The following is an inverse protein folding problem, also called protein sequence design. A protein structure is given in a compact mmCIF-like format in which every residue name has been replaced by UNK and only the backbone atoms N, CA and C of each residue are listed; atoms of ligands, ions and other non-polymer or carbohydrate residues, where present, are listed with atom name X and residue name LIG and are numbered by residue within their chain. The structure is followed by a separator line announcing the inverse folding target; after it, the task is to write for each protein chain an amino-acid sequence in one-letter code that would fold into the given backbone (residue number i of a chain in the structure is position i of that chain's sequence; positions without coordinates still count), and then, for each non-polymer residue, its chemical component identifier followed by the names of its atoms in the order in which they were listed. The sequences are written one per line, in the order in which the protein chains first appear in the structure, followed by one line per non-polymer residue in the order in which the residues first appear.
data_IF_383151036723
#
_entry.id   IF_383151036723
#
_cell.length_a   1.000
_cell.length_b   1.000
_cell.length_c   1.000
_cell.angle_alpha   90.00
_cell.angle_beta   90.00
_cell.angle_gamma   90.00
#
_symmetry.space_group_name_H-M   'P 1'
#
loop_
_entity.id
_entity.type
_entity.pdbx_description
1 polymer ?
#
# COMPACT_ATOMS: atom_id res chain seq x y z
N UNK A 1 -3.39 6.75 72.28
CA UNK A 1 -3.22 8.68 71.56
C UNK A 1 -2.94 8.08 70.08
N UNK A 2 -3.56 8.64 69.12
CA UNK A 2 -3.49 8.72 67.70
C UNK A 2 -2.98 9.08 66.93
N UNK A 3 -1.98 8.28 65.93
CA UNK A 3 -1.08 9.01 65.02
C UNK A 3 -2.10 9.95 63.71
N UNK A 4 -2.39 10.87 64.00
CA UNK A 4 -3.05 11.57 62.51
C UNK A 4 -2.31 11.19 60.80
N UNK A 5 -2.51 10.79 60.47
CA UNK A 5 -2.40 10.84 58.54
C UNK A 5 -2.51 11.71 58.36
N UNK A 6 -2.42 12.82 57.54
CA UNK A 6 -2.16 14.42 56.93
C UNK A 6 -2.08 13.42 55.69
N UNK A 7 -3.02 13.13 54.74
CA UNK A 7 -2.81 13.20 53.16
C UNK A 7 -2.92 14.16 52.69
N UNK A 8 -1.65 15.21 52.23
CA UNK A 8 -1.70 16.31 51.56
C UNK A 8 -2.00 15.76 49.81
N UNK A 9 -3.18 16.04 49.59
CA UNK A 9 -3.07 16.40 47.89
C UNK A 9 -2.49 17.22 47.39
N UNK A 10 -1.37 17.00 46.70
CA UNK A 10 -0.68 18.01 45.89
C UNK A 10 -1.15 18.17 44.56
N UNK A 11 -2.43 18.55 44.16
CA UNK A 11 -3.08 17.99 42.40
C UNK A 11 -2.50 19.51 42.39
N UNK A 12 -1.15 20.05 41.71
CA UNK A 12 -0.71 21.76 41.45
C UNK A 12 -1.14 21.30 40.03
N UNK A 13 -1.88 21.85 39.62
CA UNK A 13 -2.37 22.69 38.13
C UNK A 13 -1.83 22.45 37.28
N UNK A 14 -1.34 21.10 36.75
CA UNK A 14 -0.58 21.05 35.37
C UNK A 14 -1.68 20.04 34.68
N UNK A 15 -3.01 19.90 34.61
CA UNK A 15 -4.17 19.61 34.21
C UNK A 15 -4.83 20.13 32.94
N UNK A 16 -5.07 21.50 33.12
CA UNK A 16 -5.42 22.30 32.43
C UNK A 16 -5.24 23.32 31.38
N UNK A 17 -3.85 23.42 30.97
CA UNK A 17 -3.07 23.91 29.82
C UNK A 17 -3.36 23.17 28.08
N UNK A 18 -3.46 21.68 28.38
CA UNK A 18 -3.18 20.99 27.22
C UNK A 18 -4.99 20.93 26.63
N UNK A 19 -5.79 21.11 27.11
CA UNK A 19 -6.92 21.46 26.70
C UNK A 19 -7.37 22.74 25.56
N UNK A 20 -6.36 23.58 25.29
CA UNK A 20 -7.28 24.84 25.17
C UNK A 20 -6.35 24.94 23.46
N UNK A 21 -5.29 24.05 22.94
CA UNK A 21 -4.35 24.31 22.36
C UNK A 21 -5.08 23.40 21.08
N UNK A 22 -5.80 22.70 21.40
CA UNK A 22 -6.49 21.58 20.29
C UNK A 22 -7.61 21.66 20.05
N UNK A 23 -8.30 23.22 19.39
CA UNK A 23 -9.34 23.47 18.63
C UNK A 23 -9.27 24.49 18.25
N UNK A 24 -8.24 25.06 17.50
CA UNK A 24 -8.13 26.30 16.85
C UNK A 24 -7.44 26.20 15.37
N UNK A 25 -7.31 24.72 14.98
CA UNK A 25 -6.58 24.62 13.36
C UNK A 25 -7.52 23.63 11.93
N UNK A 26 -8.79 23.79 12.48
CA UNK A 26 -9.63 22.74 11.81
C UNK A 26 -10.17 23.40 10.36
N UNK A 27 -10.40 24.65 10.45
CA UNK A 27 -10.96 25.70 9.56
C UNK A 27 -10.66 26.02 8.49
N UNK A 28 -9.22 25.87 7.99
CA UNK A 28 -8.34 26.66 6.97
C UNK A 28 -7.89 25.64 6.33
N UNK A 29 -7.80 23.91 5.98
CA UNK A 29 -7.36 23.42 5.59
C UNK A 29 -8.61 23.10 4.27
N UNK A 30 -9.82 22.83 4.54
CA UNK A 30 -10.94 23.11 3.40
C UNK A 30 -10.96 23.43 2.39
N UNK A 31 -10.36 24.57 2.02
CA UNK A 31 -10.98 25.90 1.16
C UNK A 31 -9.83 25.33 0.23
N UNK A 32 -8.47 25.33 0.03
CA UNK A 32 -6.98 25.04 -0.81
C UNK A 32 -7.54 23.66 -0.97
N UNK A 33 -8.31 22.55 -0.71
CA UNK A 33 -8.85 21.03 -1.22
C UNK A 33 -9.68 21.66 -2.98
N UNK A 34 -10.84 22.87 -2.96
CA UNK A 34 -11.45 22.80 -3.76
C UNK A 34 -10.90 23.67 -5.18
N UNK A 35 -10.07 24.07 -4.88
CA UNK A 35 -9.34 25.00 -6.41
C UNK A 35 -8.37 24.38 -7.14
N UNK A 36 -7.92 23.43 -6.89
CA UNK A 36 -7.01 21.83 -7.65
C UNK A 36 -7.99 21.30 -8.49
N UNK A 37 -9.16 21.13 -7.92
CA UNK A 37 -10.29 20.00 -8.81
C UNK A 37 -10.65 20.68 -10.03
N UNK A 38 -10.18 21.98 -10.45
CA UNK A 38 -10.87 22.46 -11.29
C UNK A 38 -9.63 22.65 -12.49
N UNK A 39 -8.17 22.19 -12.37
CA UNK A 39 -7.33 21.81 -13.04
C UNK A 39 -7.15 20.71 -14.47
N UNK A 40 -7.66 19.53 -13.90
CA UNK A 40 -7.42 18.13 -14.47
C UNK A 40 -8.79 18.47 -15.19
N UNK A 41 -9.51 19.18 -15.78
CA UNK A 41 -10.38 18.99 -17.30
C UNK A 41 -9.33 19.18 -18.07
N UNK A 42 -9.65 18.61 -19.23
CA UNK A 42 -8.81 18.68 -20.72
C UNK A 42 -7.28 18.06 -21.19
N UNK A 43 -7.78 17.06 -21.73
CA UNK A 43 -7.06 16.03 -22.51
C UNK A 43 -7.41 14.54 -21.52
N UNK A 44 -8.04 13.46 -21.66
CA UNK A 44 -8.02 12.63 -23.00
C UNK A 44 -9.40 12.15 -22.77
N UNK A 45 -10.50 12.00 -23.04
CA UNK A 45 -10.23 11.17 -25.06
C UNK A 45 -9.76 9.49 -24.44
N UNK A 46 -10.84 8.73 -24.29
CA UNK A 46 -11.16 7.26 -24.87
C UNK A 46 -10.93 6.64 -23.68
N UNK A 47 -11.49 6.28 -22.67
CA UNK A 47 -11.51 5.13 -22.16
C UNK A 47 -12.68 4.14 -21.76
N UNK A 48 -12.35 2.96 -22.93
CA UNK A 48 -13.64 2.37 -22.52
C UNK A 48 -14.08 1.93 -21.49
N UNK A 49 -14.89 2.05 -21.12
CA UNK A 49 -15.79 1.34 -19.46
C UNK A 49 -15.74 0.14 -20.44
N UNK A 50 -14.85 -1.10 -20.25
CA UNK A 50 -14.82 -2.72 -19.75
C UNK A 50 -16.11 -2.84 -17.97
N UNK A 51 -16.81 -3.63 -18.76
CA UNK A 51 -17.86 -3.76 -17.49
C UNK A 51 -16.86 -4.36 -16.26
N UNK A 52 -16.69 -4.00 -15.29
CA UNK A 52 -16.67 -4.31 -13.82
C UNK A 52 -17.54 -5.89 -13.54
N UNK A 53 -17.35 -7.12 -14.27
CA UNK A 53 -17.70 -8.31 -13.97
C UNK A 53 -17.03 -8.95 -12.77
N UNK A 54 -17.48 -8.82 -11.50
CA UNK A 54 -17.76 -9.05 -10.67
C UNK A 54 -17.22 -10.66 -10.40
N UNK A 55 -16.48 -11.71 -10.98
CA UNK A 55 -16.21 -12.90 -11.45
C UNK A 55 -16.02 -13.77 -10.35
N UNK A 56 -16.62 -14.51 -9.58
CA UNK A 56 -17.06 -15.99 -9.25
C UNK A 56 -15.28 -16.14 -8.69
N UNK A 57 -15.47 -16.60 -7.28
CA UNK A 57 -13.85 -17.09 -6.96
C UNK A 57 -13.14 -16.55 -6.86
N UNK A 58 -12.23 -15.21 -6.22
CA UNK A 58 -11.29 -14.75 -5.90
C UNK A 58 -10.22 -15.11 -5.22
N UNK A 59 -9.66 -16.31 -6.19
CA UNK A 59 -8.48 -17.40 -6.09
C UNK A 59 -7.51 -16.81 -6.54
N UNK A 60 -6.70 -16.35 -5.08
CA UNK A 60 -5.42 -15.07 -5.42
C UNK A 60 -4.79 -15.98 -6.08
N UNK A 61 -4.49 -17.36 -6.06
CA UNK A 61 -3.39 -18.19 -6.46
C UNK A 61 -3.20 -18.00 -7.83
N UNK A 62 -4.39 -17.87 -8.42
CA UNK A 62 -4.66 -17.72 -10.02
C UNK A 62 -4.03 -16.16 -10.03
N UNK A 63 -4.18 -15.31 -9.61
CA UNK A 63 -3.00 -14.08 -9.94
C UNK A 63 -1.85 -14.15 -9.84
N UNK A 64 -1.24 -14.54 -8.82
CA UNK A 64 -0.31 -14.85 -8.91
C UNK A 64 0.48 -15.43 -9.81
N UNK A 65 -0.21 -16.89 -10.72
CA UNK A 65 0.27 -17.45 -11.48
C UNK A 65 0.44 -16.32 -12.40
N UNK A 66 -0.34 -15.63 -12.76
CA UNK A 66 -0.57 -14.67 -13.83
C UNK A 66 0.69 -13.65 -13.89
N UNK A 67 1.21 -12.99 -13.13
CA UNK A 67 2.13 -12.33 -12.63
C UNK A 67 3.47 -12.68 -13.48
N UNK A 68 4.37 -11.32 -13.77
CA UNK A 68 5.58 -11.88 -15.37
C UNK A 68 6.51 -11.86 -14.72
N UNK A 69 6.77 -13.20 -15.09
CA UNK A 69 8.30 -14.06 -14.81
C UNK A 69 9.58 -13.42 -15.53
N UNK A 70 10.46 -13.98 -14.76
CA UNK A 70 11.83 -13.41 -15.13
C UNK A 70 12.13 -13.58 -16.73
N UNK A 71 11.57 -15.55 -16.86
CA UNK A 71 11.58 -16.12 -18.03
C UNK A 71 10.76 -14.96 -19.06
N UNK A 72 9.51 -14.43 -19.22
CA UNK A 72 8.80 -13.63 -20.18
C UNK A 72 9.74 -12.20 -20.48
N UNK A 73 10.30 -11.63 -19.82
CA UNK A 73 11.24 -10.61 -19.84
C UNK A 73 12.57 -10.89 -21.11
N UNK A 74 12.56 -12.17 -21.27
CA UNK A 74 13.96 -12.52 -21.97
C UNK A 74 13.04 -12.95 -23.42
N UNK A 75 12.12 -12.64 -23.22
CA UNK A 75 11.34 -12.54 -25.07
C UNK A 75 10.93 -11.42 -25.51
N UNK A 76 11.09 -10.29 -24.88
CA UNK A 76 10.60 -9.12 -24.45
C UNK A 76 12.19 -8.03 -26.13
N UNK A 77 11.01 -7.96 -27.02
CA UNK A 77 11.77 -7.03 -28.27
C UNK A 77 12.83 -6.04 -28.01
N UNK A 78 13.49 -5.49 -28.83
CA UNK A 78 14.40 -4.23 -28.57
C UNK A 78 13.40 -3.21 -28.57
N UNK A 79 12.52 -2.92 -29.20
CA UNK A 79 11.52 -1.63 -28.47
C UNK A 79 10.71 -1.82 -27.63
N UNK A 80 10.73 -3.10 -26.52
CA UNK A 80 9.90 -2.88 -25.33
C UNK A 80 10.86 -3.01 -24.36
N UNK A 81 12.29 -2.88 -24.60
CA UNK A 81 13.10 -2.95 -23.60
C UNK A 81 13.40 -1.36 -23.11
N UNK A 82 13.46 -0.59 -24.81
CA UNK A 82 13.54 0.76 -24.34
C UNK A 82 12.25 1.90 -23.45
N UNK A 83 11.53 1.00 -23.06
CA UNK A 83 10.21 1.26 -22.29
C UNK A 83 10.04 0.28 -20.90
N UNK A 84 9.21 1.49 -19.94
CA UNK A 84 8.35 0.18 -19.33
C UNK A 84 7.77 -0.78 -19.88
N UNK A 85 8.19 -2.20 -19.88
CA UNK A 85 7.29 -3.54 -21.03
C UNK A 85 5.93 -3.47 -20.70
N UNK A 86 4.77 -3.66 -21.60
CA UNK A 86 3.38 -3.55 -20.87
C UNK A 86 3.53 -4.85 -20.06
N UNK A 87 3.76 -5.65 -20.03
CA UNK A 87 4.24 -7.03 -19.41
C UNK A 87 4.32 -6.75 -18.03
N UNK A 88 4.75 -5.33 -17.56
CA UNK A 88 5.65 -4.94 -16.38
C UNK A 88 4.78 -4.27 -15.88
N UNK A 89 3.74 -3.24 -16.39
CA UNK A 89 2.21 -2.68 -16.10
C UNK A 89 1.15 -3.13 -16.15
N UNK A 90 0.89 -4.84 -17.06
CA UNK A 90 0.10 -5.82 -16.94
C UNK A 90 0.40 -6.45 -15.20
N UNK A 91 1.72 -6.66 -14.58
CA UNK A 91 1.98 -6.96 -13.60
C UNK A 91 1.12 -6.13 -12.32
N UNK A 92 1.96 -4.97 -12.18
CA UNK A 92 1.54 -3.93 -11.60
C UNK A 92 0.09 -3.68 -11.58
N UNK A 93 -0.79 -3.57 -12.10
CA UNK A 93 -1.81 -3.50 -12.55
C UNK A 93 -2.67 -4.52 -11.45
N UNK A 94 -2.58 -5.64 -11.85
CA UNK A 94 -2.99 -7.05 -11.22
C UNK A 94 -2.54 -6.95 -9.42
N UNK A 95 -1.26 -6.10 -9.17
CA UNK A 95 -1.39 -6.39 -7.72
C UNK A 95 -1.72 -5.12 -6.97
N UNK A 96 -2.01 -3.67 -8.00
CA UNK A 96 -3.22 -2.88 -7.79
C UNK A 96 -4.76 -2.87 -7.31
N UNK A 97 -5.18 -4.06 -8.62
CA UNK A 97 -6.33 -3.88 -7.89
C UNK A 97 -6.41 -5.03 -6.86
N UNK A 98 -5.46 -6.22 -6.93
CA UNK A 98 -5.66 -6.98 -5.20
C UNK A 98 -5.84 -5.60 -3.81
N UNK A 99 -4.88 -4.86 -3.76
CA UNK A 99 -4.77 -3.50 -3.21
C UNK A 99 -5.91 -3.32 -2.87
N UNK A 100 -6.60 -2.61 -3.81
CA UNK A 100 -8.23 -1.52 -4.11
C UNK A 100 -9.31 -2.18 -3.59
N UNK A 101 -9.02 -4.03 -3.91
CA UNK A 101 -10.16 -4.96 -3.58
C UNK A 101 -10.37 -5.09 -2.07
N UNK A 102 -9.02 -5.37 -0.89
CA UNK A 102 -8.92 -5.41 0.17
C UNK A 102 -8.89 -4.16 1.03
N UNK A 103 -8.71 -2.77 0.17
CA UNK A 103 -8.94 -1.53 0.98
C UNK A 103 -10.38 -1.18 1.22
N UNK A 104 -10.91 -1.55 0.07
CA UNK A 104 -12.70 -1.83 0.52
C UNK A 104 -13.06 -2.72 1.26
N UNK A 105 -12.46 -4.14 0.88
CA UNK A 105 -13.33 -5.10 1.27
C UNK A 105 -12.16 -5.59 3.11
N UNK A 106 -12.03 -5.22 4.37
CA UNK A 106 -11.05 -6.10 5.13
C UNK A 106 -11.28 -7.23 5.31
N UNK A 107 -12.37 -7.93 5.14
CA UNK A 107 -12.05 -9.17 5.63
C UNK A 107 -10.94 -9.79 4.03
N UNK A 108 -11.07 -9.01 3.35
CA UNK A 108 -9.79 -9.66 2.23
C UNK A 108 -8.48 -9.29 2.78
N UNK A 109 -8.29 -8.70 3.69
CA UNK A 109 -7.03 -8.04 4.28
C UNK A 109 -5.13 -9.10 4.10
N UNK A 110 -5.92 -9.90 4.83
CA UNK A 110 -5.32 -11.01 5.17
C UNK A 110 -4.64 -11.95 3.73
N UNK A 111 -5.78 -12.22 3.09
CA UNK A 111 -5.71 -13.12 1.88
C UNK A 111 -4.69 -11.96 0.91
N UNK A 112 -5.11 -10.46 1.02
CA UNK A 112 -4.43 -9.93 0.17
C UNK A 112 -2.85 -10.09 0.82
N UNK A 113 -2.29 -9.80 2.22
CA UNK A 113 -1.16 -10.01 2.30
C UNK A 113 -0.44 -11.13 2.20
N UNK A 114 -0.68 -12.02 2.64
CA UNK A 114 -0.78 -13.04 1.80
C UNK A 114 0.19 -13.51 0.38
N UNK A 115 -1.01 -12.80 -0.49
CA UNK A 115 -0.71 -12.54 -1.58
C UNK A 115 0.83 -11.78 -2.06
N UNK A 116 0.55 -10.57 -1.66
CA UNK A 116 1.96 -9.78 -1.48
C UNK A 116 3.33 -10.77 -0.83
N UNK A 117 3.11 -10.86 0.18
CA UNK A 117 4.14 -12.24 0.76
C UNK A 117 4.98 -12.99 -0.31
N UNK A 118 3.79 -13.97 -0.90
CA UNK A 118 4.20 -14.58 -1.58
C UNK A 118 4.81 -14.19 -3.34
N UNK A 119 4.27 -13.12 -4.03
CA UNK A 119 5.02 -11.95 -4.91
C UNK A 119 6.00 -11.75 -4.51
N UNK A 120 5.93 -11.32 -3.55
CA UNK A 120 7.69 -10.78 -2.81
C UNK A 120 8.84 -12.08 -2.53
N UNK A 121 8.37 -13.26 -2.51
CA UNK A 121 9.21 -14.25 -2.39
C UNK A 121 9.80 -14.87 -3.30
N UNK A 122 8.84 -15.53 -4.42
CA UNK A 122 8.93 -16.10 -5.63
C UNK A 122 9.81 -15.40 -6.55
N UNK A 123 10.90 -15.83 -6.24
CA UNK A 123 12.53 -15.39 -7.53
C UNK A 123 11.80 -15.45 -8.65
N UNK A 124 11.00 -16.47 -9.29
CA UNK A 124 10.57 -16.17 -10.20
C UNK A 124 9.96 -15.04 -11.02
N UNK A 125 9.27 -14.67 -10.05
CA UNK A 125 8.93 -13.16 -10.25
C UNK A 125 9.46 -11.91 -10.75
N UNK A 126 9.09 -11.15 -11.73
CA UNK A 126 9.90 -9.83 -12.62
C UNK A 126 10.15 -9.45 -11.16
N UNK A 127 11.56 -8.52 -11.10
CA UNK A 127 12.18 -8.19 -10.06
C UNK A 127 11.41 -6.91 -9.48
N UNK A 128 11.08 -6.02 -10.48
CA UNK A 128 10.19 -4.93 -10.72
C UNK A 128 8.66 -5.06 -10.15
N UNK A 129 7.89 -6.25 -10.30
CA UNK A 129 6.66 -6.71 -9.42
C UNK A 129 6.93 -7.12 -7.81
N UNK A 130 7.90 -7.88 -7.78
CA UNK A 130 8.70 -8.11 -6.63
C UNK A 130 8.76 -6.85 -5.51
N UNK A 131 9.39 -6.07 -6.67
CA UNK A 131 9.83 -4.31 -5.91
C UNK A 131 7.96 -4.00 -5.30
N UNK A 132 7.48 -3.38 -6.24
CA UNK A 132 5.85 -3.01 -5.74
C UNK A 132 5.10 -4.03 -4.74
N UNK A 133 5.34 -5.66 -4.54
CA UNK A 133 5.13 -6.25 -3.44
C UNK A 133 6.09 -5.67 -2.29
N UNK A 134 6.96 -6.11 -2.73
CA UNK A 134 8.18 -5.36 -1.22
C UNK A 134 7.08 -4.05 -0.26
N UNK A 135 6.88 -2.78 -1.51
CA UNK A 135 6.35 -1.66 -1.21
C UNK A 135 5.43 -1.92 -0.03
N UNK A 136 4.28 -2.74 -0.86
CA UNK A 136 2.58 -3.09 -0.52
C UNK A 136 3.40 -3.53 1.30
N UNK A 137 4.03 -4.35 1.18
CA UNK A 137 3.93 -5.27 2.27
C UNK A 137 4.18 -4.32 3.82
N UNK A 138 5.83 -3.40 3.19
CA UNK A 138 5.80 -2.14 4.20
C UNK A 138 5.25 -1.02 4.37
N UNK A 139 4.47 -0.87 3.78
CA UNK A 139 3.43 0.22 4.22
C UNK A 139 2.27 0.00 4.49
N UNK A 140 1.48 -1.94 4.25
CA UNK A 140 0.09 -1.78 4.84
C UNK A 140 0.11 -2.72 6.17
N UNK A 141 1.42 -3.43 6.61
CA UNK A 141 1.83 -3.85 7.46
C UNK A 141 1.73 -2.75 8.88
N UNK A 142 1.93 -1.45 9.07
CA UNK A 142 1.53 -0.82 9.63
C UNK A 142 0.05 -0.22 9.72
N UNK A 143 -0.06 0.07 8.84
CA UNK A 143 -1.77 0.56 8.06
C UNK A 143 -2.83 -0.62 8.56
N UNK A 144 -2.83 -1.61 7.96
CA UNK A 144 -3.77 -2.80 8.21
C UNK A 144 -3.74 -3.78 9.11
N UNK A 145 -2.64 -3.07 10.00
CA UNK A 145 -1.93 -4.61 11.22
C UNK A 145 -2.27 -5.74 11.24
N UNK A 146 -2.26 -6.33 10.17
CA UNK A 146 -1.87 -7.55 9.77
C UNK A 146 -0.46 -7.90 9.65
N UNK A 147 0.37 -8.51 10.87
CA UNK A 147 2.17 -8.90 10.85
C UNK A 147 1.69 -9.92 9.69
N UNK A 148 3.07 -9.91 9.06
CA UNK A 148 3.28 -11.04 8.81
C UNK A 148 4.87 -11.70 8.41
N UNK A 149 5.47 -12.38 8.42
CA UNK A 149 6.83 -13.08 8.50
C UNK A 149 7.02 -12.85 6.73
N UNK A 150 8.50 -12.51 6.45
CA UNK A 150 8.93 -12.23 4.95
C UNK A 150 10.23 -12.83 5.63
N UNK A 151 10.56 -13.88 4.33
CA UNK A 151 12.05 -14.63 4.45
C UNK A 151 13.30 -13.33 4.04
N UNK A 152 13.49 -12.71 4.65
CA UNK A 152 15.06 -11.71 4.44
C UNK A 152 15.70 -11.89 3.54
N UNK A 153 16.14 -13.85 3.55
CA UNK A 153 17.35 -14.21 2.50
C UNK A 153 16.06 -13.97 0.96
N UNK A 154 15.12 -14.08 0.91
CA UNK A 154 14.61 -13.53 -0.22
C UNK A 154 14.69 -12.06 -0.70
N UNK A 155 14.90 -11.25 -0.22
CA UNK A 155 15.38 -10.12 -0.54
C UNK A 155 16.51 -9.38 -0.43
N UNK A 156 16.87 -9.25 -1.77
CA UNK A 156 18.08 -9.21 -2.34
C UNK A 156 17.90 -7.26 -2.24
N UNK A 157 19.59 -6.95 -1.70
CA UNK A 157 19.85 -5.08 -1.73
C UNK A 157 19.06 -4.62 -2.85
N UNK A 158 19.28 -5.01 -4.00
CA UNK A 158 18.91 -4.54 -4.77
C UNK A 158 16.98 -4.34 -5.32
N UNK A 159 16.67 -5.42 -4.76
CA UNK A 159 14.90 -5.10 -4.62
C UNK A 159 14.51 -3.97 -3.78
N UNK A 160 15.32 -4.10 -2.49
CA UNK A 160 15.29 -3.26 -1.58
C UNK A 160 15.23 -1.65 -1.90
N UNK A 161 16.38 -1.47 -2.44
CA UNK A 161 16.93 0.07 -3.45
C UNK A 161 15.41 0.14 -3.96
N UNK A 162 15.23 -0.64 -5.16
CA UNK A 162 14.22 -0.64 -6.23
C UNK A 162 12.49 0.03 -5.63
N UNK A 163 12.36 -0.95 -4.42
CA UNK A 163 10.97 -1.13 -3.54
C UNK A 163 11.08 0.13 -2.78
N UNK A 164 12.65 1.01 -2.73
CA UNK A 164 12.31 2.67 -1.98
C UNK A 164 12.00 3.40 -2.71
N UNK A 165 12.51 3.38 -4.03
CA UNK A 165 12.02 4.61 -4.94
C UNK A 165 10.72 3.95 -5.79
N UNK A 166 10.12 3.53 -5.36
CA UNK A 166 8.57 3.77 -5.61
C UNK A 166 7.90 4.82 -4.54
N UNK A 167 8.65 5.22 -3.26
CA UNK A 167 8.26 6.19 -1.96
C UNK A 167 8.30 7.61 -2.78
#
# INVERSE_FOLDING_TARGET
MKKKRIFLYVFSAFGLAFSIIMMGQEEILIEKIKTQSSALKIISSRREQTPFQISKEDNLNTELVSLPRVSDLKNLNEHEIHHTPEIILKGASVVGRIHNNAEQLPSKRHEAMLFFKNCLEDENIAIAIRAVCLNKVYTLIPKWRIPILIEEDKISLELKELAKELF
#
